data_IF_126766307385
#
_entry.id   IF_126766307385
#
_cell.length_a   1.000
_cell.length_b   1.000
_cell.length_c   1.000
_cell.angle_alpha   90.00
_cell.angle_beta   90.00
_cell.angle_gamma   90.00
#
_symmetry.space_group_name_H-M   'P 1'
#
loop_
_entity.id
_entity.type
_entity.pdbx_description
1 polymer ?
#
# COMPACT_ATOMS: atom_id res chain seq x y z
N UNK A 1 14.78 0.53 -15.00
CA UNK A 1 13.42 0.30 -13.80
C UNK A 1 13.64 -0.34 -12.84
N UNK A 2 12.90 -0.04 -11.98
CA UNK A 2 12.55 -0.66 -10.53
C UNK A 2 11.67 -1.60 -10.47
N UNK A 3 11.78 -2.74 -9.04
CA UNK A 3 11.34 -3.60 -9.07
C UNK A 3 9.29 -3.19 -8.72
N UNK A 4 9.40 -2.47 -8.06
CA UNK A 4 7.86 -1.98 -8.74
C UNK A 4 7.14 -1.83 -9.87
N UNK A 5 7.65 -0.93 -10.79
CA UNK A 5 7.43 -0.48 -12.26
C UNK A 5 7.50 -2.37 -13.06
N UNK A 6 8.55 -2.58 -12.70
CA UNK A 6 8.50 -4.13 -13.27
C UNK A 6 7.61 -5.25 -12.92
N UNK A 7 6.71 -5.29 -11.26
CA UNK A 7 5.89 -6.15 -11.03
C UNK A 7 4.35 -5.26 -11.61
N UNK A 8 4.42 -4.12 -11.83
CA UNK A 8 3.10 -3.45 -12.11
C UNK A 8 2.85 -4.01 -13.64
N UNK A 9 3.76 -3.86 -14.76
CA UNK A 9 4.36 -4.36 -15.66
C UNK A 9 3.49 -5.35 -15.83
N UNK A 10 4.28 -5.97 -15.22
CA UNK A 10 4.19 -7.46 -15.55
C UNK A 10 2.61 -8.29 -15.23
N UNK A 11 2.15 -7.63 -13.64
CA UNK A 11 0.72 -7.90 -13.51
C UNK A 11 -0.51 -7.34 -14.48
N UNK A 12 -0.70 -5.73 -15.08
CA UNK A 12 -1.51 -5.38 -15.34
C UNK A 12 -1.44 -5.74 -17.00
N UNK A 13 -0.32 -5.85 -17.40
CA UNK A 13 -0.43 -6.40 -19.35
C UNK A 13 -0.32 -8.15 -19.18
N UNK A 14 0.27 -8.95 -17.84
CA UNK A 14 0.17 -10.27 -18.49
C UNK A 14 -0.72 -10.93 -17.32
N UNK A 15 -1.22 -10.12 -16.01
CA UNK A 15 -1.55 -11.17 -15.14
C UNK A 15 -0.93 -12.43 -13.92
N UNK A 16 0.64 -11.45 -14.16
CA UNK A 16 1.75 -11.90 -13.01
C UNK A 16 1.23 -11.79 -12.04
N UNK A 17 1.70 -12.63 -11.09
CA UNK A 17 1.01 -12.60 -9.89
C UNK A 17 2.14 -11.63 -9.22
N UNK A 18 2.48 -10.40 -9.34
CA UNK A 18 3.82 -9.83 -8.61
C UNK A 18 3.17 -8.46 -8.50
N UNK A 19 3.69 -8.42 -6.69
CA UNK A 19 3.47 -7.26 -6.06
C UNK A 19 3.80 -6.17 -6.64
N UNK A 20 3.11 -5.03 -6.31
CA UNK A 20 3.98 -3.67 -6.35
C UNK A 20 3.70 -3.01 -5.42
N UNK A 21 4.57 -1.71 -4.88
CA UNK A 21 4.71 -0.47 -3.75
C UNK A 21 5.36 0.32 -4.36
N UNK A 22 4.21 1.47 -4.94
CA UNK A 22 4.61 2.86 -4.86
C UNK A 22 4.31 3.43 -4.09
N UNK A 23 4.66 4.97 -3.89
CA UNK A 23 4.10 6.12 -2.78
C UNK A 23 2.64 5.57 -2.11
N UNK A 24 1.32 5.40 -3.40
CA UNK A 24 0.24 4.97 -2.68
C UNK A 24 0.00 3.98 -2.12
N UNK A 25 0.83 2.39 -2.61
CA UNK A 25 0.27 1.16 -1.97
C UNK A 25 1.59 1.17 -0.53
N UNK A 26 2.30 2.07 -0.65
CA UNK A 26 3.37 2.29 0.41
C UNK A 26 2.41 2.71 1.88
N UNK A 27 1.55 3.77 2.15
CA UNK A 27 0.57 4.51 2.75
C UNK A 27 -0.59 3.88 3.07
N UNK A 28 -1.20 2.70 1.88
CA UNK A 28 -2.18 2.37 2.06
C UNK A 28 -1.63 1.44 3.26
N UNK A 29 -0.62 0.30 2.64
CA UNK A 29 -0.08 -0.78 3.80
C UNK A 29 0.53 -0.08 5.24
N UNK A 30 1.04 0.93 5.12
CA UNK A 30 1.65 1.15 6.29
C UNK A 30 0.24 1.54 7.03
N UNK A 31 -0.76 2.30 6.84
CA UNK A 31 -1.87 2.93 7.65
C UNK A 31 -2.65 2.00 8.17
N UNK A 32 -2.52 0.48 7.19
CA UNK A 32 -3.40 -0.18 7.16
C UNK A 32 -3.13 -1.35 8.46
N UNK A 33 -1.45 -1.58 8.50
CA UNK A 33 -0.83 -2.40 9.40
C UNK A 33 -0.13 -2.02 10.19
N UNK A 34 -0.55 -0.39 10.30
CA UNK A 34 0.81 0.24 11.62
C UNK A 34 2.10 0.01 11.33
N UNK A 35 2.23 0.32 9.88
CA UNK A 35 4.19 -0.16 10.37
C UNK A 35 4.54 1.38 10.14
N UNK A 36 5.26 1.42 11.31
CA UNK A 36 6.26 2.36 11.68
C UNK A 36 7.26 2.24 11.21
N UNK A 37 7.58 3.87 10.92
CA UNK A 37 8.91 4.02 10.56
C UNK A 37 9.10 4.26 8.88
N UNK A 38 9.90 4.89 8.71
CA UNK A 38 10.50 5.63 7.75
C UNK A 38 10.81 4.91 6.10
N UNK A 39 9.68 4.76 5.28
CA UNK A 39 10.23 4.06 3.97
C UNK A 39 11.37 3.69 3.32
N UNK A 40 12.32 4.85 3.61
CA UNK A 40 13.60 5.03 2.95
C UNK A 40 14.37 4.43 3.83
N UNK A 41 14.61 3.92 5.11
CA UNK A 41 14.83 2.62 5.77
C UNK A 41 14.74 1.52 5.08
N UNK A 42 16.01 0.13 5.33
CA UNK A 42 15.97 -0.63 4.44
C UNK A 42 14.99 -2.20 5.19
N UNK A 43 15.02 -1.89 6.15
CA UNK A 43 14.11 -2.55 7.17
C UNK A 43 12.46 -2.36 6.99
N UNK A 44 12.01 -1.17 6.69
CA UNK A 44 11.19 -0.46 6.86
C UNK A 44 10.41 -1.21 5.71
N UNK A 45 11.25 -0.66 4.41
CA UNK A 45 10.94 -1.25 3.15
C UNK A 45 10.74 -2.38 2.50
N UNK A 46 11.53 -3.52 3.35
CA UNK A 46 11.23 -4.53 3.21
C UNK A 46 10.61 -5.29 3.71
N UNK A 47 10.02 -4.40 4.96
CA UNK A 47 8.76 -4.65 5.66
C UNK A 47 7.02 -4.78 5.12
N UNK A 48 7.16 -3.65 4.29
CA UNK A 48 5.95 -3.52 3.70
C UNK A 48 5.88 -3.94 2.05
N UNK A 49 7.37 -4.16 1.90
CA UNK A 49 7.07 -5.38 0.41
C UNK A 49 7.05 -6.97 1.27
N UNK A 50 7.31 -7.48 2.24
CA UNK A 50 6.48 -8.67 2.82
C UNK A 50 5.41 -8.46 2.94
N UNK A 51 4.62 -7.18 3.07
CA UNK A 51 3.02 -7.46 3.39
C UNK A 51 2.77 -6.99 2.19
N UNK A 52 3.25 -6.37 1.04
CA UNK A 52 2.41 -6.40 -0.24
C UNK A 52 2.67 -8.23 -0.81
N UNK A 53 3.46 -8.74 -0.68
CA UNK A 53 3.18 -9.90 -1.16
C UNK A 53 2.57 -10.56 -0.49
N UNK A 54 2.34 -10.80 0.63
CA UNK A 54 1.44 -11.75 1.13
C UNK A 54 -0.26 -10.97 0.95
N UNK A 55 -0.75 -9.56 0.75
CA UNK A 55 -2.20 -9.74 0.64
C UNK A 55 -2.11 -9.53 -1.38
N UNK A 56 -1.25 -9.31 -1.76
CA UNK A 56 -1.47 -9.49 -3.64
C UNK A 56 -1.86 -11.41 -3.92
N UNK A 57 -3.15 -11.21 -4.51
CA UNK A 57 -3.60 -12.81 -5.08
C UNK A 57 -3.27 -12.85 -6.24
N UNK A 58 -2.85 -14.55 -6.39
CA UNK A 58 -2.66 -14.15 -7.63
C UNK A 58 -3.88 -14.45 -8.63
N UNK A 59 -4.81 -14.74 -8.26
CA UNK A 59 -5.86 -14.49 -9.00
C UNK A 59 -6.59 -13.14 -9.27
N UNK A 60 -6.50 -12.54 -10.57
CA UNK A 60 -7.13 -11.35 -10.33
C UNK A 60 -5.97 -9.99 -9.87
N UNK A 61 -5.04 -10.11 -9.83
CA UNK A 61 -3.86 -9.35 -9.69
C UNK A 61 -3.85 -7.99 -10.44
N UNK A 62 -4.19 -8.01 -11.57
CA UNK A 62 -4.50 -6.65 -12.42
C UNK A 62 -5.51 -5.74 -11.84
N UNK A 63 -6.33 -6.58 -11.48
CA UNK A 63 -7.73 -5.52 -10.33
C UNK A 63 -7.21 -5.08 -9.08
N UNK A 64 -6.48 -5.98 -8.45
CA UNK A 64 -5.80 -5.85 -7.58
C UNK A 64 -5.08 -4.54 -7.34
N UNK A 65 -3.64 -4.97 -8.05
CA UNK A 65 -2.72 -4.09 -7.91
C UNK A 65 -3.27 -2.28 -8.66
N UNK A 66 -3.88 -2.56 -9.88
CA UNK A 66 -4.83 -1.05 -10.13
C UNK A 66 -5.32 -0.43 -8.41
N UNK A 67 -6.76 -1.48 -8.34
CA UNK A 67 -7.35 -0.78 -6.93
C UNK A 67 -6.53 -0.52 -5.98
N UNK A 68 -5.34 -0.84 -5.60
CA UNK A 68 -4.67 -0.80 -4.41
C UNK A 68 -4.02 0.85 -4.68
N UNK A 69 -3.51 1.11 -6.07
CA UNK A 69 -3.09 2.04 -6.74
C UNK A 69 -4.02 3.53 -6.51
N UNK A 70 -5.40 2.67 -7.28
CA UNK A 70 -6.74 4.05 -6.86
C UNK A 70 -7.08 4.77 -5.44
N UNK A 71 -6.69 3.56 -4.71
CA UNK A 71 -7.22 3.79 -3.24
C UNK A 71 -6.02 4.61 -2.40
N UNK A 72 -5.16 4.68 -3.11
CA UNK A 72 -3.87 5.50 -2.14
C UNK A 72 -4.38 6.73 -2.83
N UNK A 73 -4.52 6.76 -4.19
CA UNK A 73 -4.71 8.06 -5.34
C UNK A 73 -5.86 8.84 -4.74
N UNK A 74 -7.10 8.37 -4.50
CA UNK A 74 -8.26 8.93 -4.39
C UNK A 74 -8.86 8.55 -3.00
N UNK A 75 -8.62 7.78 -2.13
CA UNK A 75 -9.49 7.46 -0.95
C UNK A 75 -8.28 7.54 0.39
N UNK A 76 -7.51 7.18 0.43
CA UNK A 76 -6.26 6.87 1.63
C UNK A 76 -4.96 8.02 0.69
N UNK A 77 -5.91 9.35 1.05
CA UNK A 77 -4.76 10.38 0.43
C UNK A 77 -3.72 10.56 1.86
N UNK A 78 -3.03 11.65 1.03
CA UNK A 78 -1.79 11.77 2.12
C UNK A 78 -2.59 13.16 3.25
N UNK A 79 -2.98 13.45 2.77
CA UNK A 79 -4.33 14.61 4.41
C UNK A 79 -5.41 14.04 4.31
N UNK A 80 -6.36 14.40 4.83
CA UNK A 80 -7.46 13.81 5.34
C UNK A 80 -8.09 12.64 5.01
N UNK A 81 -7.50 11.13 4.95
CA UNK A 81 -8.11 9.77 4.22
C UNK A 81 -9.34 9.89 4.22
N UNK A 82 -10.34 9.37 2.92
CA UNK A 82 -11.77 9.88 3.32
C UNK A 82 -12.19 7.84 3.88
N UNK A 83 -11.82 7.81 5.15
CA UNK A 83 -11.59 6.67 5.49
C UNK A 83 -13.05 5.43 5.57
N UNK A 84 -14.39 6.13 5.41
CA UNK A 84 -16.07 6.04 5.08
C UNK A 84 -16.21 5.84 4.19
N UNK A 85 -14.87 5.62 3.17
CA UNK A 85 -15.29 4.95 1.77
C UNK A 85 -14.19 3.85 1.30
N UNK A 86 -13.69 3.53 2.07
CA UNK A 86 -12.09 2.76 2.36
C UNK A 86 -13.20 1.44 2.38
N UNK A 87 -12.42 0.67 1.66
CA UNK A 87 -13.37 -0.70 1.74
C UNK A 87 -12.17 -1.68 2.82
N UNK A 88 -10.95 -1.01 3.65
CA UNK A 88 -10.29 -1.04 4.23
C UNK A 88 -10.69 -1.42 5.98
N UNK A 89 -11.78 -0.06 6.22
CA UNK A 89 -11.91 0.78 7.29
C UNK A 89 -12.31 -0.13 8.58
N UNK A 90 -12.82 -1.18 8.55
CA UNK A 90 -13.03 -2.12 9.62
C UNK A 90 -11.80 -2.94 9.62
N UNK A 91 -11.03 -2.88 9.66
CA UNK A 91 -9.75 -3.71 9.40
C UNK A 91 -8.48 -2.45 9.86
N UNK A 92 -8.90 -1.46 9.61
CA UNK A 92 -7.50 -0.50 9.16
C UNK A 92 -7.03 0.14 10.68
N UNK A 93 -5.73 0.24 11.00
CA UNK A 93 -5.29 0.44 12.40
C UNK A 93 -5.65 1.32 12.91
N UNK A 94 -4.58 2.34 11.70
CA UNK A 94 -4.74 3.63 11.65
C UNK A 94 -6.21 4.28 11.95
N UNK A 95 -7.13 3.78 10.93
CA UNK A 95 -8.37 4.43 10.99
C UNK A 95 -8.80 4.35 12.80
N UNK A 96 -8.72 3.18 13.52
CA UNK A 96 -9.26 2.52 14.74
C UNK A 96 -8.83 3.44 15.47
N UNK A 97 -7.88 3.94 15.35
CA UNK A 97 -7.09 5.03 16.39
C UNK A 97 -6.66 6.59 16.17
N UNK A 98 -7.44 6.44 14.80
CA UNK A 98 -7.44 8.01 13.84
C UNK A 98 -6.25 8.94 13.91
N UNK A 99 -4.92 7.63 13.56
CA UNK A 99 -3.60 8.46 13.88
C UNK A 99 -2.93 7.76 12.46
N UNK A 100 -3.78 8.15 11.22
CA UNK A 100 -3.07 8.34 10.09
C UNK A 100 -2.07 8.89 9.38
N UNK A 101 -2.21 10.17 10.28
CA UNK A 101 -1.05 11.12 10.09
C UNK A 101 0.32 10.51 10.31
N UNK A 102 0.66 9.47 11.29
CA UNK A 102 1.79 8.66 11.97
C UNK A 102 2.50 8.21 10.76
N UNK A 103 1.46 7.27 10.04
CA UNK A 103 1.92 6.38 8.72
C UNK A 103 1.93 7.28 7.31
N UNK A 104 2.64 6.58 6.75
CA UNK A 104 4.03 6.25 6.96
C UNK A 104 4.81 7.07 7.47
N UNK A 105 5.94 7.04 8.49
CA UNK A 105 6.87 7.77 9.23
C UNK A 105 7.67 8.64 8.02
N UNK A 106 7.90 9.45 8.76
CA UNK A 106 8.78 10.64 7.80
C UNK A 106 10.16 10.62 8.36
N UNK A 107 11.19 11.11 7.16
CA UNK A 107 12.55 11.16 7.27
C UNK A 107 13.27 11.71 8.49
N UNK A 108 13.51 10.75 9.30
CA UNK A 108 14.19 11.60 11.06
C UNK A 108 15.51 11.62 10.77
#
# INVERSE_FOLDING_TARGET
MGRSTAGAILSLSLKKPYPILDGNVKRVLARCYAVEGWPGKKEVENKLWEISEQVTPTKGVEYFNQAMMDLGAMVCTRTKPKCELCPLNTGCIAYAHHSWADYPGKKT
#
